data_IF_657044610004
#
_entry.id   IF_657044610004
#
_cell.length_a   1.000
_cell.length_b   1.000
_cell.length_c   1.000
_cell.angle_alpha   90.00
_cell.angle_beta   90.00
_cell.angle_gamma   90.00
#
_symmetry.space_group_name_H-M   'P 1'
#
loop_
_entity.id
_entity.type
_entity.pdbx_description
1 polymer ?
#
# COMPACT_ATOMS: atom_id res chain seq x y z
N UNK A 1 4.14 30.33 19.99
CA UNK A 1 4.82 28.85 18.57
C UNK A 1 3.71 29.43 17.46
N UNK A 2 4.40 30.11 16.20
CA UNK A 2 3.51 30.28 14.81
C UNK A 2 3.95 28.91 14.18
N UNK A 3 4.81 28.14 14.60
CA UNK A 3 5.32 26.93 13.65
C UNK A 3 3.62 25.93 13.68
N UNK A 4 3.03 25.39 14.59
CA UNK A 4 1.71 24.77 15.12
C UNK A 4 0.70 25.45 14.07
N UNK A 5 0.57 26.43 13.42
CA UNK A 5 -0.68 27.10 12.20
C UNK A 5 -0.06 27.35 11.18
N UNK A 6 1.14 26.72 10.51
CA UNK A 6 1.73 27.28 9.31
C UNK A 6 0.73 26.04 8.71
N UNK A 7 0.61 26.41 7.06
CA UNK A 7 0.16 25.00 6.39
C UNK A 7 1.06 24.60 6.38
N UNK A 8 0.37 23.12 5.98
CA UNK A 8 1.06 22.09 5.44
C UNK A 8 1.60 21.54 4.86
N UNK A 9 1.52 22.94 3.25
CA UNK A 9 2.26 22.58 2.13
C UNK A 9 2.76 24.07 2.35
N UNK A 10 3.59 24.46 3.54
CA UNK A 10 4.26 25.94 3.52
C UNK A 10 5.60 25.51 2.99
N UNK A 11 6.17 26.61 2.19
CA UNK A 11 8.13 25.98 2.18
C UNK A 11 8.65 25.84 3.22
N UNK A 12 8.44 26.31 4.48
CA UNK A 12 9.03 25.68 5.74
C UNK A 12 9.29 24.58 6.26
N UNK A 13 7.71 24.05 6.03
CA UNK A 13 7.37 22.31 6.59
C UNK A 13 8.19 21.29 5.20
N UNK A 14 8.35 21.64 4.15
CA UNK A 14 9.06 21.03 3.12
C UNK A 14 10.51 20.97 3.51
N UNK A 15 11.34 22.25 3.88
CA UNK A 15 12.88 22.36 4.32
C UNK A 15 13.04 21.50 5.46
N UNK A 16 11.97 21.84 6.52
CA UNK A 16 12.22 21.15 7.66
C UNK A 16 12.39 19.36 7.49
N UNK A 17 11.33 18.78 6.66
CA UNK A 17 10.89 17.49 7.05
C UNK A 17 11.43 16.39 5.54
N UNK A 18 11.73 17.64 4.97
CA UNK A 18 12.83 16.89 3.81
C UNK A 18 11.49 15.85 2.68
N UNK A 19 12.23 15.35 1.00
CA UNK A 19 11.69 15.10 0.44
C UNK A 19 10.35 13.25 1.19
N UNK A 20 10.82 12.77 2.16
CA UNK A 20 9.74 11.82 2.72
C UNK A 20 8.85 12.52 3.57
N UNK A 21 8.33 13.99 3.24
CA UNK A 21 7.22 14.63 4.11
C UNK A 21 6.37 14.70 2.77
N UNK A 22 6.37 14.39 1.68
CA UNK A 22 5.07 14.97 0.27
C UNK A 22 3.77 13.75 0.99
N UNK A 23 3.90 12.98 1.02
CA UNK A 23 2.56 12.17 1.25
C UNK A 23 2.01 12.62 2.69
N UNK A 24 1.57 12.90 3.04
CA UNK A 24 0.85 12.62 4.28
C UNK A 24 -0.13 11.51 4.87
N UNK A 25 -0.56 11.09 5.79
CA UNK A 25 -1.28 9.97 5.92
C UNK A 25 -2.59 9.66 4.90
N UNK A 26 -3.38 11.00 4.84
CA UNK A 26 -4.18 10.74 4.00
C UNK A 26 -4.18 10.33 2.65
N UNK A 27 -2.82 10.73 1.73
CA UNK A 27 -2.48 10.49 0.81
C UNK A 27 -2.21 9.18 0.48
N UNK A 28 -1.20 8.61 1.69
CA UNK A 28 -1.34 6.78 1.80
C UNK A 28 -2.46 6.24 2.03
N UNK A 29 -3.58 6.65 2.60
CA UNK A 29 -4.59 6.03 2.41
C UNK A 29 -5.65 6.06 1.12
N UNK A 30 -5.70 7.48 0.90
CA UNK A 30 -6.34 7.44 -0.67
C UNK A 30 -5.61 6.37 -1.61
N UNK A 31 -4.22 6.52 -1.68
CA UNK A 31 -3.46 5.79 -2.52
C UNK A 31 -3.81 3.77 -2.52
N UNK A 32 -3.64 3.36 -1.18
CA UNK A 32 -4.26 1.92 -0.51
C UNK A 32 -6.00 2.63 -0.94
N UNK A 33 -6.87 3.19 -1.21
CA UNK A 33 -8.39 2.95 -1.35
C UNK A 33 -8.48 2.69 -3.20
N UNK A 34 -7.49 3.99 -3.99
CA UNK A 34 -7.74 3.35 -5.15
C UNK A 34 -6.91 2.59 -5.96
N UNK A 35 -5.73 1.97 -5.37
CA UNK A 35 -5.27 0.49 -5.57
C UNK A 35 -5.99 -0.16 -5.54
N UNK A 36 -7.06 -0.43 -4.54
CA UNK A 36 -8.05 -1.59 -3.79
C UNK A 36 -9.02 -1.71 -4.58
N UNK A 37 -9.52 -0.12 -5.20
CA UNK A 37 -10.62 0.14 -6.22
C UNK A 37 -10.19 -0.77 -7.85
N UNK A 38 -9.28 -0.14 -7.88
CA UNK A 38 -8.59 -0.60 -9.39
C UNK A 38 -8.87 -2.32 -9.89
N UNK A 39 -8.32 -2.67 -8.62
CA UNK A 39 -8.41 -4.33 -8.49
C UNK A 39 -9.55 -4.96 -8.42
N UNK A 40 -10.35 -3.96 -7.63
CA UNK A 40 -11.91 -4.54 -7.64
C UNK A 40 -12.64 -4.53 -9.30
N UNK A 41 -11.80 -3.37 -9.35
CA UNK A 41 -12.96 -3.04 -10.96
C UNK A 41 -12.11 -4.27 -12.04
N UNK A 42 -10.98 -4.35 -11.74
CA UNK A 42 -10.33 -5.57 -12.90
C UNK A 42 -10.81 -6.63 -12.83
N UNK A 43 -11.23 -7.38 -11.17
CA UNK A 43 -12.05 -8.17 -10.95
C UNK A 43 -13.24 -8.90 -12.00
N UNK A 44 -13.76 -7.74 -11.72
CA UNK A 44 -15.28 -6.91 -12.13
C UNK A 44 -15.23 -7.06 -13.41
N UNK A 45 -14.49 -6.51 -14.32
CA UNK A 45 -14.47 -6.23 -15.90
C UNK A 45 -13.72 -7.89 -16.39
N UNK A 46 -12.83 -8.32 -15.34
CA UNK A 46 -12.63 -9.98 -15.89
C UNK A 46 -13.44 -10.89 -15.55
N UNK A 47 -14.70 -10.66 -14.76
CA UNK A 47 -15.89 -11.84 -14.69
C UNK A 47 -16.54 -10.96 -16.16
N UNK A 48 -16.72 -10.25 -16.03
CA UNK A 48 -17.84 -9.34 -16.93
C UNK A 48 -17.17 -9.65 -18.75
N UNK A 49 -16.73 -10.41 -19.12
CA UNK A 49 -15.68 -9.92 -20.26
C UNK A 49 -16.17 -10.88 -21.01
N UNK A 50 -16.38 -10.68 -22.88
CA UNK A 50 -16.88 -11.76 -23.30
C UNK A 50 -15.75 -12.76 -23.39
N UNK A 51 -16.23 -14.07 -23.94
CA UNK A 51 -15.41 -15.26 -23.57
C UNK A 51 -14.40 -15.27 -25.16
N UNK A 52 -14.08 -14.71 -25.77
CA UNK A 52 -13.13 -13.83 -26.59
C UNK A 52 -12.73 -13.01 -26.56
N UNK A 53 -12.85 -12.44 -25.35
CA UNK A 53 -12.08 -11.14 -25.24
C UNK A 53 -10.59 -11.30 -24.86
N UNK A 54 -9.78 -10.63 -25.20
CA UNK A 54 -8.54 -10.45 -24.69
C UNK A 54 -7.95 -10.42 -23.23
N UNK A 55 -7.62 -11.12 -22.53
CA UNK A 55 -7.26 -10.28 -20.60
C UNK A 55 -7.09 -9.50 -20.38
N UNK A 56 -7.34 -9.05 -19.28
CA UNK A 56 -7.50 -7.50 -19.24
C UNK A 56 -6.01 -7.66 -18.02
N UNK A 57 -5.20 -6.83 -18.63
CA UNK A 57 -3.75 -6.22 -17.77
C UNK A 57 -4.41 -6.06 -16.13
N UNK A 58 -3.16 -6.75 -15.12
CA UNK A 58 -3.32 -6.55 -13.99
C UNK A 58 -3.14 -4.84 -13.74
N UNK A 59 -3.77 -4.00 -12.73
CA UNK A 59 -3.63 -3.21 -12.48
C UNK A 59 -2.36 -2.64 -11.86
N UNK A 60 -1.30 -1.46 -11.75
CA UNK A 60 -0.22 -1.03 -11.53
C UNK A 60 -0.62 -0.40 -10.29
N UNK A 61 -0.21 -0.80 -9.04
CA UNK A 61 -0.66 0.20 -7.97
C UNK A 61 0.33 1.46 -7.62
N UNK A 62 -0.56 2.62 -7.39
CA UNK A 62 0.04 4.11 -7.66
C UNK A 62 1.49 3.90 -6.41
N UNK A 63 2.50 4.75 -7.45
CA UNK A 63 3.48 4.56 -6.30
C UNK A 63 3.77 5.31 -5.71
N UNK A 64 4.77 5.18 -4.38
CA UNK A 64 4.57 5.32 -3.52
C UNK A 64 5.99 6.18 -2.89
N UNK A 65 6.30 7.47 -2.31
CA UNK A 65 7.61 7.55 -1.83
C UNK A 65 8.38 6.91 -1.12
N UNK A 66 9.64 6.59 -1.04
CA UNK A 66 10.34 5.16 -0.29
C UNK A 66 10.17 3.91 -0.80
N UNK A 67 9.33 3.24 -1.48
CA UNK A 67 8.61 2.58 -2.44
C UNK A 67 9.51 2.03 -3.15
N UNK A 68 10.74 1.32 -3.27
CA UNK A 68 11.41 1.23 -4.74
C UNK A 68 10.34 0.84 -5.84
N UNK A 69 9.96 1.11 -7.15
CA UNK A 69 9.24 1.20 -8.12
C UNK A 69 8.97 -0.62 -8.02
N UNK A 70 7.74 -0.82 -8.75
CA UNK A 70 7.32 -2.68 -8.63
C UNK A 70 7.86 -2.37 -9.98
N UNK A 71 8.77 -3.43 -10.23
CA UNK A 71 9.36 -3.63 -11.50
C UNK A 71 8.21 -3.80 -11.91
N UNK A 72 7.95 -3.36 -13.93
CA UNK A 72 7.21 -3.08 -14.53
C UNK A 72 6.77 -4.82 -15.05
N UNK A 73 6.56 -5.43 -14.39
CA UNK A 73 6.40 -6.65 -15.16
C UNK A 73 5.53 -6.60 -16.49
N UNK A 74 5.91 -6.61 -17.36
CA UNK A 74 5.42 -6.26 -18.66
C UNK A 74 4.98 -7.83 -18.61
N UNK A 75 2.94 -7.70 -18.91
CA UNK A 75 2.77 -9.09 -18.66
C UNK A 75 3.15 -10.53 -19.16
N UNK A 76 4.11 -11.57 -18.82
CA UNK A 76 3.59 -12.85 -19.10
C UNK A 76 3.75 -13.52 -18.26
N UNK A 77 2.56 -14.09 -17.96
CA UNK A 77 2.84 -15.68 -17.12
C UNK A 77 2.57 -15.36 -15.57
N UNK A 78 1.92 -15.76 -15.25
CA UNK A 78 1.43 -16.41 -13.60
C UNK A 78 2.60 -17.09 -12.92
N UNK A 79 2.79 -16.73 -11.77
CA UNK A 79 3.23 -17.72 -11.61
C UNK A 79 3.30 -17.16 -9.88
N UNK A 80 2.02 -17.49 -9.24
CA UNK A 80 1.89 -17.36 -7.55
C UNK A 80 2.86 -17.66 -6.86
N UNK A 81 3.43 -16.75 -6.27
CA UNK A 81 4.54 -16.08 -5.08
C UNK A 81 3.69 -16.93 -4.29
N UNK A 82 4.50 -18.02 -3.73
CA UNK A 82 3.50 -19.28 -2.49
C UNK A 82 3.98 -17.75 -1.12
N UNK A 83 2.72 -17.57 -0.90
CA UNK A 83 2.77 -17.26 0.60
C UNK A 83 3.59 -17.79 1.56
N UNK A 84 5.03 -17.11 1.76
CA UNK A 84 5.74 -17.39 2.58
C UNK A 84 5.20 -16.99 4.30
N UNK A 85 4.83 -17.78 4.63
CA UNK A 85 3.91 -17.94 5.62
C UNK A 85 5.40 -17.42 6.99
N UNK A 86 5.23 -16.89 7.75
CA UNK A 86 6.56 -16.50 9.03
C UNK A 86 6.52 -17.50 9.59
N UNK A 87 7.99 -18.15 9.24
CA UNK A 87 8.55 -19.17 10.12
C UNK A 87 8.69 -18.29 11.03
N UNK A 88 8.12 -18.16 12.24
CA UNK A 88 8.23 -17.37 13.47
C UNK A 88 8.97 -18.07 14.40
N UNK A 89 10.80 -18.26 14.16
CA UNK A 89 11.66 -18.34 15.41
C UNK A 89 11.50 -17.24 16.31
N UNK A 90 11.05 -17.31 17.81
CA UNK A 90 11.64 -16.95 18.50
C UNK A 90 11.23 -14.99 18.42
N UNK A 91 9.64 -15.13 18.84
CA UNK A 91 10.09 -13.57 19.65
C UNK A 91 8.18 -13.00 19.44
N UNK A 92 7.43 -14.33 18.98
CA UNK A 92 5.69 -13.97 19.51
C UNK A 92 5.12 -13.98 20.55
N UNK A 93 4.71 -13.32 21.23
CA UNK A 93 4.02 -13.11 22.39
C UNK A 93 2.78 -14.28 22.65
N UNK A 94 2.88 -14.82 23.80
CA UNK A 94 2.04 -15.84 23.81
C UNK A 94 0.63 -15.18 24.49
N UNK A 95 -0.70 -16.08 24.04
CA UNK A 95 -1.58 -15.52 24.73
C UNK A 95 -1.97 -15.36 25.64
N UNK A 96 -1.09 -15.35 26.40
CA UNK A 96 -0.99 -14.70 28.12
C UNK A 96 -0.35 -13.65 28.05
N UNK A 97 0.58 -13.43 27.23
CA UNK A 97 0.99 -11.93 27.08
C UNK A 97 0.26 -11.01 26.74
N UNK A 98 -0.40 -11.38 25.72
CA UNK A 98 -1.70 -10.23 24.92
C UNK A 98 -2.59 -9.88 25.81
N UNK A 99 -3.19 -10.81 26.71
CA UNK A 99 -4.42 -10.66 27.37
C UNK A 99 -3.63 -9.14 28.57
N UNK A 100 -2.42 -9.72 29.12
CA UNK A 100 -2.05 -8.62 29.99
C UNK A 100 -1.61 -7.41 29.22
N UNK A 101 -1.78 -7.11 28.03
CA UNK A 101 -1.79 -6.00 27.49
C UNK A 101 -2.46 -4.71 27.51
N UNK A 102 -3.60 -5.72 26.82
CA UNK A 102 -4.72 -5.12 26.51
C UNK A 102 -6.03 -4.46 27.81
N UNK A 103 -5.15 -5.20 29.06
CA UNK A 103 -5.81 -4.75 30.23
C UNK A 103 -5.22 -3.86 31.57
N UNK A 104 -4.43 -3.09 30.85
CA UNK A 104 -3.70 -1.73 31.75
C UNK A 104 -4.27 -0.50 30.81
#
# INVERSE_FOLDING_TARGET
>A
MLLRHLPRDSAVARELHGEAAEWSVSDYLLAAAVDQLAEANWMFATVNQDEDAEPLEYPVPVSRPGAEPAAEESGDGAEASPSAGPAGGEGQPDAVQLTRFFAQ
#
